data_IF_862964102347
#
_entry.id   IF_862964102347
#
_cell.length_a   1.000
_cell.length_b   1.000
_cell.length_c   1.000
_cell.angle_alpha   90.00
_cell.angle_beta   90.00
_cell.angle_gamma   90.00
#
_symmetry.space_group_name_H-M   'P 1'
#
loop_
_entity.id
_entity.type
_entity.pdbx_description
1 polymer ?
#
# COMPACT_ATOMS: atom_id res chain seq x y z
N UNK A 1 -12.15 -11.62 -17.46
CA UNK A 1 -10.34 -10.56 -17.57
C UNK A 1 -10.56 -9.74 -16.14
N UNK A 2 -9.71 -9.81 -15.50
CA UNK A 2 -9.64 -8.60 -14.13
C UNK A 2 -8.05 -8.76 -13.88
N UNK A 3 -7.79 -7.83 -14.23
CA UNK A 3 -6.26 -7.43 -14.83
C UNK A 3 -5.40 -6.84 -13.41
N UNK A 4 -4.37 -7.81 -13.28
CA UNK A 4 -2.82 -8.29 -12.45
C UNK A 4 -2.42 -6.92 -12.26
N UNK A 5 -2.88 -5.88 -11.27
CA UNK A 5 -2.89 -5.02 -10.70
C UNK A 5 -1.47 -5.12 -9.46
N UNK A 6 -0.54 -5.69 -9.51
CA UNK A 6 0.49 -6.21 -8.89
C UNK A 6 1.19 -4.62 -8.30
N UNK A 7 0.67 -4.95 -6.90
CA UNK A 7 0.77 -4.01 -5.89
C UNK A 7 2.02 -5.11 -5.27
N UNK A 8 2.76 -3.67 -5.01
CA UNK A 8 3.77 -4.08 -4.89
C UNK A 8 4.03 -4.42 -3.03
N UNK A 9 4.54 -5.69 -2.69
CA UNK A 9 4.23 -5.75 -1.04
C UNK A 9 5.45 -5.98 -0.53
N UNK A 10 5.73 -4.95 0.06
CA UNK A 10 7.23 -4.80 1.01
C UNK A 10 7.07 -5.29 2.54
N UNK A 11 7.77 -5.74 3.23
CA UNK A 11 8.02 -6.21 4.26
C UNK A 11 7.95 -5.13 4.97
N UNK A 12 7.15 -5.09 6.43
CA UNK A 12 7.56 -3.90 7.08
C UNK A 12 8.73 -3.67 7.36
N UNK A 13 9.56 -2.18 6.68
CA UNK A 13 10.67 -1.59 7.01
C UNK A 13 10.42 -1.46 8.71
N UNK A 14 11.11 -1.89 9.75
CA UNK A 14 11.40 -1.31 10.84
C UNK A 14 12.55 -0.20 10.68
N UNK A 15 11.12 1.06 10.75
CA UNK A 15 12.00 2.75 10.53
C UNK A 15 10.92 3.41 9.87
N UNK A 16 11.38 4.45 9.27
CA UNK A 16 10.48 5.43 8.76
C UNK A 16 9.84 4.89 7.06
N UNK A 17 8.50 5.06 7.09
CA UNK A 17 7.53 4.68 5.87
C UNK A 17 8.29 5.14 4.51
N UNK A 18 8.99 4.40 3.29
CA UNK A 18 9.99 5.00 2.53
C UNK A 18 9.16 3.94 1.41
N UNK A 19 9.19 5.44 0.36
CA UNK A 19 8.21 4.84 -1.32
C UNK A 19 9.10 3.52 -2.24
N UNK A 20 9.08 2.14 -2.27
CA UNK A 20 9.54 1.48 -2.45
C UNK A 20 10.35 2.14 -4.24
N UNK A 21 9.44 2.82 -4.69
CA UNK A 21 10.17 3.51 -6.05
C UNK A 21 10.51 4.74 -6.40
N UNK A 22 10.53 5.48 -5.73
CA UNK A 22 10.90 6.81 -5.77
C UNK A 22 12.43 7.58 -4.52
N UNK A 23 11.84 6.38 -3.39
CA UNK A 23 12.94 6.27 -2.01
C UNK A 23 11.93 7.70 -1.24
N UNK A 24 11.07 7.95 -1.27
CA UNK A 24 10.56 9.03 -0.39
C UNK A 24 9.90 8.57 1.20
N UNK A 25 10.50 9.57 1.89
CA UNK A 25 10.31 8.97 3.41
C UNK A 25 9.71 10.54 3.84
N UNK A 26 8.96 11.07 3.06
CA UNK A 26 7.61 12.63 3.91
C UNK A 26 6.70 10.87 4.55
N UNK A 27 6.02 11.05 5.06
CA UNK A 27 4.96 10.47 5.84
C UNK A 27 4.02 11.53 5.33
N UNK A 28 3.95 13.37 5.08
CA UNK A 28 3.08 13.74 4.54
C UNK A 28 2.77 13.46 3.09
N UNK A 29 3.74 12.91 2.50
CA UNK A 29 3.63 12.61 0.68
C UNK A 29 3.34 11.13 0.76
N UNK A 30 2.97 10.45 1.82
CA UNK A 30 2.44 8.72 1.65
C UNK A 30 0.90 8.74 2.30
N UNK A 31 0.24 8.46 1.26
CA UNK A 31 -1.33 8.75 1.97
C UNK A 31 -1.70 6.99 1.89
N UNK A 32 -2.31 6.45 3.41
CA UNK A 32 -2.78 4.98 3.44
C UNK A 32 -4.42 5.40 3.35
N UNK A 33 -4.55 4.54 2.48
CA UNK A 33 -5.79 4.28 2.15
C UNK A 33 -6.40 2.35 2.01
N UNK A 34 -7.74 2.41 2.93
CA UNK A 34 -8.50 0.85 2.02
C UNK A 34 -8.19 0.38 0.82
N UNK A 35 -7.97 -0.67 0.81
CA UNK A 35 -7.47 -1.24 -0.48
C UNK A 35 -8.61 -2.28 -0.58
N UNK A 36 -10.15 -2.27 -1.41
CA UNK A 36 -10.76 -3.01 -1.76
C UNK A 36 -11.10 -4.40 -2.76
N UNK A 37 -9.66 -4.37 -3.08
CA UNK A 37 -9.45 -5.50 -4.03
C UNK A 37 -8.78 -7.20 -2.95
N UNK A 38 -7.86 -6.20 -1.52
CA UNK A 38 -7.82 -7.06 -0.91
C UNK A 38 -8.60 -7.68 0.40
N UNK A 39 -9.62 -8.67 0.00
CA UNK A 39 -10.49 -8.55 1.73
C UNK A 39 -9.91 -9.75 2.30
N UNK A 40 -9.15 -9.30 3.42
CA UNK A 40 -8.43 -10.14 4.49
C UNK A 40 -9.60 -11.11 5.21
N UNK A 41 -11.05 -10.40 5.85
CA UNK A 41 -11.43 -11.06 6.09
C UNK A 41 -13.59 -11.02 5.25
N UNK A 42 -13.92 -11.72 4.68
CA UNK A 42 -15.42 -11.67 4.47
C UNK A 42 -16.37 -11.46 5.48
N UNK A 43 -16.28 -11.74 6.40
CA UNK A 43 -17.50 -11.62 7.28
C UNK A 43 -16.77 -11.59 8.70
N UNK A 44 -16.58 -10.71 9.59
CA UNK A 44 -17.07 -9.10 8.86
C UNK A 44 -16.36 -8.41 8.33
N UNK A 45 -16.59 -7.78 7.18
CA UNK A 45 -15.97 -7.47 6.02
C UNK A 45 -14.39 -6.68 6.12
N UNK A 46 -13.30 -7.49 6.33
CA UNK A 46 -12.24 -5.92 6.57
C UNK A 46 -11.43 -6.31 5.17
N UNK A 47 -10.83 -5.11 4.95
CA UNK A 47 -10.26 -5.08 3.59
C UNK A 47 -8.55 -4.48 4.36
N UNK A 48 -7.82 -5.12 3.52
CA UNK A 48 -6.08 -4.93 3.38
C UNK A 48 -6.12 -3.02 3.28
N UNK A 49 -4.91 -2.96 3.90
CA UNK A 49 -4.45 -1.61 3.79
C UNK A 49 -3.21 -1.71 2.87
N UNK A 50 -3.85 -0.41 1.95
CA UNK A 50 -2.50 0.30 1.15
C UNK A 50 -1.90 1.55 1.38
N UNK A 51 -0.84 1.65 0.80
CA UNK A 51 -0.32 2.82 1.01
C UNK A 51 0.01 3.35 -0.23
N UNK A 52 0.27 4.89 -0.44
CA UNK A 52 0.21 5.66 -1.81
C UNK A 52 1.03 6.57 -1.73
N UNK A 53 2.36 6.56 -2.63
CA UNK A 53 3.11 7.79 -2.63
C UNK A 53 2.31 8.94 -3.17
N UNK A 54 2.33 9.87 -3.38
CA UNK A 54 2.13 11.29 -3.20
C UNK A 54 2.99 11.82 -4.53
N UNK A 55 4.51 11.47 -4.33
CA UNK A 55 5.46 12.18 -5.62
C UNK A 55 5.34 11.58 -6.85
N UNK A 56 5.49 10.01 -6.76
CA UNK A 56 5.64 9.01 -7.65
C UNK A 56 4.11 8.17 -8.19
N UNK A 57 2.98 8.00 -7.47
CA UNK A 57 2.17 7.31 -7.46
C UNK A 57 2.01 5.73 -6.94
N UNK A 58 3.16 5.40 -6.92
CA UNK A 58 3.08 4.43 -6.38
C UNK A 58 2.32 3.58 -5.41
N UNK A 59 1.98 2.38 -5.37
CA UNK A 59 0.96 1.92 -4.76
C UNK A 59 1.54 0.52 -3.95
N UNK A 60 1.87 0.42 -2.83
CA UNK A 60 2.45 -0.85 -2.18
C UNK A 60 1.25 -1.08 -0.85
N UNK A 61 1.79 -2.44 -0.41
CA UNK A 61 1.06 -2.88 0.68
C UNK A 61 1.92 -3.15 1.99
N UNK A 62 1.77 -3.20 3.13
CA UNK A 62 2.92 -3.49 4.20
C UNK A 62 2.19 -4.70 4.46
N UNK A 63 3.24 -5.93 4.45
CA UNK A 63 2.64 -7.29 5.39
C UNK A 63 2.97 -7.07 6.83
#
# INVERSE_FOLDING_TARGET
MGESNGLLTIERSEGRRRCPSCGEENKNMIHESTDKTNIICDYPRVYGKKNRCGRCGQEWREK
#
